data_IF_931607039702
#
_entry.id   IF_931607039702
#
_cell.length_a   1.000
_cell.length_b   1.000
_cell.length_c   1.000
_cell.angle_alpha   90.00
_cell.angle_beta   90.00
_cell.angle_gamma   90.00
#
_symmetry.space_group_name_H-M   'P 1'
#
loop_
_entity.id
_entity.type
_entity.pdbx_description
1 polymer ?
#
# COMPACT_ATOMS: atom_id res chain seq x y z
N UNK A 1 1.68 -18.85 12.18
CA UNK A 1 0.97 -17.58 11.21
C UNK A 1 1.32 -17.51 9.77
N UNK A 2 0.57 -16.84 8.99
CA UNK A 2 0.54 -16.73 7.48
C UNK A 2 0.76 -15.53 6.80
N UNK A 3 1.22 -15.39 5.53
CA UNK A 3 2.23 -13.95 4.80
C UNK A 3 0.90 -14.08 3.46
N UNK A 4 0.68 -12.78 3.29
CA UNK A 4 0.58 -12.65 2.19
C UNK A 4 0.72 -11.37 1.41
N UNK A 5 1.16 -11.52 0.32
CA UNK A 5 1.56 -10.19 -0.52
C UNK A 5 0.95 -9.83 -1.63
N UNK A 6 0.65 -8.57 -1.84
CA UNK A 6 -0.20 -7.88 -2.92
C UNK A 6 1.14 -6.92 -3.56
N UNK A 7 0.57 -6.72 -4.64
CA UNK A 7 1.36 -5.85 -5.83
C UNK A 7 0.15 -4.97 -5.87
N UNK A 8 0.12 -3.74 -6.80
CA UNK A 8 -0.82 -2.38 -7.07
C UNK A 8 -1.39 -3.26 -8.03
N UNK A 9 -2.74 -3.13 -8.07
CA UNK A 9 -4.01 -3.29 -8.58
C UNK A 9 -3.84 -2.72 -10.76
N UNK A 10 -2.93 -2.16 -10.96
CA UNK A 10 -2.90 -1.13 -11.73
C UNK A 10 -2.31 -0.29 -10.96
N UNK A 11 -3.06 0.64 -10.20
CA UNK A 11 -3.32 2.09 -9.66
C UNK A 11 -1.51 2.44 -8.72
N UNK A 12 -1.00 2.87 -9.29
CA UNK A 12 0.23 3.73 -8.81
C UNK A 12 0.51 4.40 -9.67
N UNK A 13 0.93 5.99 -9.63
CA UNK A 13 0.72 7.03 -10.66
C UNK A 13 2.02 8.32 -9.31
N UNK A 14 2.67 9.16 -9.93
CA UNK A 14 3.02 10.13 -9.55
C UNK A 14 2.32 11.33 -10.28
N UNK A 15 1.96 12.22 -8.68
CA UNK A 15 1.16 13.48 -9.08
C UNK A 15 2.20 14.86 -8.97
N UNK A 16 2.26 15.71 -9.96
CA UNK A 16 3.47 16.64 -9.98
C UNK A 16 2.75 18.06 -10.02
N UNK A 17 2.99 18.80 -8.96
CA UNK A 17 2.74 20.09 -8.16
C UNK A 17 2.90 21.22 -10.22
N UNK A 18 4.24 20.65 -10.35
CA UNK A 18 4.87 21.61 -11.38
C UNK A 18 4.14 21.76 -13.31
N UNK A 19 3.66 20.25 -13.25
CA UNK A 19 2.71 19.79 -14.61
C UNK A 19 1.53 19.65 -13.66
N UNK A 20 0.61 20.56 -13.09
CA UNK A 20 -0.32 19.71 -12.79
C UNK A 20 -1.75 19.07 -13.15
N UNK A 21 -1.61 19.13 -14.43
CA UNK A 21 -2.84 18.40 -15.35
C UNK A 21 -2.32 17.15 -16.04
N UNK A 22 -0.99 17.06 -15.65
CA UNK A 22 -0.26 16.01 -16.46
C UNK A 22 -0.30 14.90 -15.66
N UNK A 23 -0.87 13.34 -16.44
CA UNK A 23 -0.97 12.24 -15.67
C UNK A 23 0.08 11.57 -16.03
N UNK A 24 0.65 10.39 -14.95
CA UNK A 24 2.22 9.82 -15.45
C UNK A 24 1.81 7.79 -15.26
N UNK A 25 0.53 7.68 -15.17
CA UNK A 25 -0.25 6.19 -14.08
C UNK A 25 0.66 5.09 -15.60
N UNK A 26 1.20 5.55 -16.79
CA UNK A 26 1.93 4.57 -17.60
C UNK A 26 3.50 4.49 -17.28
N UNK A 27 3.75 5.46 -16.59
CA UNK A 27 4.93 5.72 -16.61
C UNK A 27 5.67 4.42 -15.69
N UNK A 28 6.59 3.29 -15.91
CA UNK A 28 7.30 2.74 -15.49
C UNK A 28 8.50 2.77 -14.33
N UNK A 29 8.55 3.75 -13.47
CA UNK A 29 9.07 4.98 -12.89
C UNK A 29 8.04 5.42 -12.06
N UNK A 30 7.92 5.79 -10.35
CA UNK A 30 7.41 6.60 -9.87
C UNK A 30 8.58 7.74 -9.27
N UNK A 31 8.37 8.93 -9.91
CA UNK A 31 9.11 9.91 -9.25
C UNK A 31 8.49 10.44 -7.98
N UNK A 32 9.46 11.03 -7.37
CA UNK A 32 9.15 12.01 -5.77
C UNK A 32 10.20 12.34 -5.66
N UNK A 33 9.76 14.33 -5.47
CA UNK A 33 10.49 14.83 -5.30
C UNK A 33 10.25 16.01 -4.10
N UNK A 34 10.99 16.43 -3.50
CA UNK A 34 10.97 17.65 -2.45
C UNK A 34 11.46 19.01 -3.12
N UNK A 35 12.18 19.06 -4.78
CA UNK A 35 12.88 20.38 -4.73
C UNK A 35 12.09 21.16 -5.56
N UNK A 36 12.55 22.33 -5.39
CA UNK A 36 11.72 23.32 -5.53
C UNK A 36 12.65 23.73 -7.57
N UNK A 37 12.84 22.98 -8.32
CA UNK A 37 13.14 22.90 -9.43
C UNK A 37 12.28 21.46 -10.10
N UNK A 38 11.76 20.68 -9.51
CA UNK A 38 10.70 20.08 -9.73
C UNK A 38 9.36 20.02 -9.56
N UNK A 39 9.33 21.04 -8.50
CA UNK A 39 8.14 21.41 -7.49
C UNK A 39 7.66 19.81 -6.41
N UNK A 40 6.80 20.33 -5.91
CA UNK A 40 6.26 18.57 -4.98
C UNK A 40 5.82 17.57 -5.92
N UNK A 41 6.38 16.89 -5.80
CA UNK A 41 5.90 15.40 -6.43
C UNK A 41 5.40 14.34 -5.39
N UNK A 42 4.40 13.66 -5.17
CA UNK A 42 3.90 12.55 -4.56
C UNK A 42 3.09 11.30 -5.31
N UNK A 43 3.56 10.40 -5.05
CA UNK A 43 2.75 9.37 -5.18
C UNK A 43 1.79 8.51 -4.54
N UNK A 44 0.94 8.32 -4.84
CA UNK A 44 -0.95 7.88 -5.00
C UNK A 44 -0.47 6.08 -5.35
N UNK A 45 -1.25 5.41 -4.18
CA UNK A 45 -0.80 3.76 -4.69
C UNK A 45 -1.85 2.96 -3.54
N UNK A 46 -2.32 2.40 -4.84
CA UNK A 46 -3.72 1.34 -4.37
C UNK A 46 -3.11 -0.14 -4.35
N UNK A 47 -3.31 -0.93 -3.21
CA UNK A 47 -3.25 -2.81 -2.80
C UNK A 47 -4.51 -2.86 -2.91
N UNK A 48 -5.05 -3.61 -4.00
CA UNK A 48 -6.47 -4.74 -3.67
C UNK A 48 -6.20 -5.94 -2.73
N UNK A 49 -7.22 -5.85 -1.86
CA UNK A 49 -7.01 -7.16 -0.84
C UNK A 49 -9.03 -7.65 -0.92
N UNK A 50 -8.89 -8.56 -1.06
CA UNK A 50 -10.08 -9.21 -0.87
C UNK A 50 -10.30 -9.77 0.30
N UNK A 51 -10.83 -8.96 1.44
CA UNK A 51 -10.95 -9.30 2.56
C UNK A 51 -11.99 -10.50 3.32
N UNK A 52 -11.54 -11.83 3.36
CA UNK A 52 -12.52 -12.92 3.90
C UNK A 52 -11.93 -14.16 2.68
N UNK A 53 -11.32 -13.44 1.42
CA UNK A 53 -10.80 -14.78 1.07
C UNK A 53 -9.27 -14.47 0.39
N UNK A 54 -8.49 -13.43 0.25
CA UNK A 54 -7.24 -13.43 0.34
C UNK A 54 -6.39 -13.49 1.47
N UNK A 55 -7.19 -12.48 2.49
CA UNK A 55 -7.06 -12.57 4.25
C UNK A 55 -8.00 -13.29 5.16
N UNK A 56 -7.90 -14.54 5.41
CA UNK A 56 -9.25 -15.33 5.77
C UNK A 56 -10.39 -14.49 6.97
N UNK A 57 -11.57 -14.62 6.72
CA UNK A 57 -12.14 -13.85 7.87
C UNK A 57 -11.95 -14.17 9.33
N UNK A 58 -11.92 -13.06 10.21
CA UNK A 58 -11.66 -13.41 11.75
C UNK A 58 -9.69 -13.22 12.08
N UNK A 59 -9.31 -13.19 10.44
CA UNK A 59 -7.97 -13.36 10.98
C UNK A 59 -7.33 -12.23 11.70
N UNK A 60 -6.52 -11.91 12.60
CA UNK A 60 -6.05 -10.60 12.94
C UNK A 60 -4.58 -10.39 12.48
N UNK A 61 -4.24 -9.68 11.81
CA UNK A 61 -3.35 -8.73 11.14
C UNK A 61 -2.19 -8.62 12.40
N UNK A 62 -0.95 -8.81 12.11
CA UNK A 62 0.05 -8.72 13.02
C UNK A 62 1.30 -7.83 12.58
N UNK A 63 1.92 -7.94 11.20
CA UNK A 63 2.25 -6.81 10.34
C UNK A 63 2.06 -6.33 9.14
N UNK A 64 2.35 -5.41 8.90
CA UNK A 64 1.97 -5.01 6.95
C UNK A 64 3.01 -3.72 6.90
N UNK A 65 3.83 -4.51 6.09
CA UNK A 65 4.91 -3.48 5.34
C UNK A 65 4.47 -3.16 3.98
N UNK A 66 4.36 -1.70 3.96
CA UNK A 66 4.72 -1.51 2.66
C UNK A 66 6.39 -1.00 2.01
N UNK A 67 6.44 -2.02 0.88
CA UNK A 67 7.93 -2.16 0.28
C UNK A 67 7.73 -1.50 -0.85
N UNK A 68 8.72 -0.79 -1.36
CA UNK A 68 9.10 0.01 -2.46
C UNK A 68 10.38 -0.15 -2.97
N UNK A 69 10.79 -0.17 -4.20
CA UNK A 69 12.49 -0.40 -4.50
C UNK A 69 12.78 0.53 -5.12
N UNK A 70 13.76 1.77 -4.52
CA UNK A 70 14.85 2.73 -5.34
C UNK A 70 15.69 2.23 -6.06
N UNK A 71 15.38 2.75 -7.31
CA UNK A 71 16.57 2.75 -8.51
C UNK A 71 17.53 4.23 -8.27
N UNK A 72 16.75 4.90 -7.94
CA UNK A 72 17.79 6.36 -8.14
C UNK A 72 17.43 7.27 -7.00
N UNK A 73 18.24 7.94 -6.56
CA UNK A 73 18.23 8.62 -5.13
C UNK A 73 19.49 9.74 -5.93
N UNK A 74 18.77 11.10 -5.82
CA UNK A 74 19.38 12.21 -5.76
C UNK A 74 19.42 13.43 -4.91
N UNK A 75 20.20 13.60 -4.07
CA UNK A 75 20.35 14.31 -3.21
C UNK A 75 18.88 14.26 -1.76
N UNK A 76 18.56 13.27 -1.91
CA UNK A 76 17.59 12.51 -0.96
C UNK A 76 17.64 11.90 0.44
N UNK A 77 19.13 11.17 0.15
CA UNK A 77 19.49 10.45 1.29
C UNK A 77 19.40 11.02 2.85
N UNK A 78 18.74 9.97 3.75
CA UNK A 78 18.86 10.77 4.73
C UNK A 78 17.48 11.35 5.19
N UNK A 79 16.41 11.95 4.23
CA UNK A 79 15.52 12.33 4.36
C UNK A 79 13.98 11.50 4.90
N UNK A 80 13.01 11.94 5.19
CA UNK A 80 12.40 11.05 5.82
C UNK A 80 10.83 11.27 4.83
N UNK A 81 10.31 10.40 4.18
CA UNK A 81 9.00 10.21 3.50
C UNK A 81 8.04 9.44 4.51
N UNK A 82 7.13 10.00 4.88
CA UNK A 82 5.92 9.53 4.83
C UNK A 82 5.05 9.07 3.92
N UNK A 83 4.12 7.87 4.46
CA UNK A 83 3.34 7.14 3.76
C UNK A 83 1.84 7.58 4.98
N UNK A 84 0.98 7.97 4.09
CA UNK A 84 -0.40 8.57 4.88
C UNK A 84 -1.29 8.15 4.05
N UNK A 85 -2.81 7.31 4.80
CA UNK A 85 -3.84 6.61 4.24
C UNK A 85 -4.62 7.33 3.37
N UNK A 86 -4.66 7.31 2.12
CA UNK A 86 -5.77 8.25 0.77
C UNK A 86 -7.01 8.29 1.87
N UNK A 87 -7.40 9.25 1.84
CA UNK A 87 -9.09 9.79 2.37
C UNK A 87 -9.69 9.60 1.12
N UNK A 88 -9.73 9.67 -0.13
CA UNK A 88 -10.49 9.58 -1.27
C UNK A 88 -9.71 7.90 -2.02
N UNK A 89 -10.66 7.25 -2.63
CA UNK A 89 -10.20 6.26 -2.63
C UNK A 89 -11.18 5.44 -4.30
N UNK A 90 -11.72 6.68 -4.75
CA UNK A 90 -12.51 6.49 -5.78
C UNK A 90 -11.78 6.82 -7.14
N UNK A 91 -10.39 7.11 -7.06
CA UNK A 91 -9.34 7.61 -7.86
C UNK A 91 -8.99 6.74 -9.02
N UNK A 92 -8.91 7.13 -9.85
CA UNK A 92 -8.45 6.61 -11.36
C UNK A 92 -6.76 7.17 -11.62
N UNK A 93 -6.19 5.68 -12.15
CA UNK A 93 -4.66 6.18 -12.20
C UNK A 93 -4.84 6.93 -13.48
N UNK A 94 -5.43 6.23 -14.60
CA UNK A 94 -4.91 7.42 -16.01
C UNK A 94 -5.36 8.59 -15.96
N UNK A 95 -6.57 8.85 -15.11
CA UNK A 95 -6.63 10.08 -14.83
C UNK A 95 -6.35 11.11 -14.07
N UNK A 96 -5.83 10.72 -12.69
CA UNK A 96 -4.86 11.40 -11.44
C UNK A 96 -4.26 12.55 -12.12
N UNK A 97 -4.22 13.29 -11.43
CA UNK A 97 -3.21 14.41 -11.59
C UNK A 97 -2.47 15.24 -10.20
N UNK A 98 -1.87 16.10 -9.92
CA UNK A 98 -1.82 17.11 -9.33
C UNK A 98 -3.33 17.93 -8.47
N UNK A 99 -4.12 18.24 -9.24
CA UNK A 99 -5.35 18.84 -9.76
C UNK A 99 -6.34 17.89 -9.07
N UNK A 100 -6.58 16.81 -10.12
CA UNK A 100 -7.74 15.83 -10.31
C UNK A 100 -7.69 14.48 -9.12
N UNK A 101 -8.27 13.94 -9.15
CA UNK A 101 -8.11 12.73 -8.77
C UNK A 101 -8.85 11.79 -9.62
N UNK A 102 -9.80 12.21 -10.72
CA UNK A 102 -9.93 11.55 -11.55
C UNK A 102 -10.79 12.93 -12.60
N UNK A 103 -11.39 12.56 -13.69
CA UNK A 103 -11.99 13.27 -14.41
C UNK A 103 -13.26 13.85 -14.26
N UNK A 104 -12.79 15.49 -13.92
CA UNK A 104 -14.11 16.56 -13.77
C UNK A 104 -14.38 16.15 -11.97
N UNK A 105 -13.55 15.67 -11.44
CA UNK A 105 -13.76 15.95 -10.01
C UNK A 105 -12.00 16.17 -9.41
N UNK A 106 -12.18 17.37 -8.94
CA UNK A 106 -10.78 17.92 -8.03
C UNK A 106 -10.41 16.89 -6.84
N UNK A 107 -9.11 17.00 -6.09
CA UNK A 107 -8.67 16.80 -5.03
C UNK A 107 -9.51 17.90 -4.00
N UNK A 108 -9.43 17.62 -2.71
CA UNK A 108 -10.14 18.76 -1.84
C UNK A 108 -9.18 20.26 -1.78
N UNK A 109 -7.56 19.35 -1.38
CA UNK A 109 -6.41 20.15 -1.74
C UNK A 109 -5.38 19.73 -2.73
N UNK A 110 -4.69 20.46 -3.81
CA UNK A 110 -4.14 19.84 -4.77
C UNK A 110 -2.91 19.22 -3.87
N UNK A 111 -2.86 18.14 -4.54
CA UNK A 111 -1.92 17.18 -4.37
C UNK A 111 -1.95 15.80 -3.61
N UNK A 112 -3.79 15.81 -3.43
CA UNK A 112 -3.63 14.35 -3.25
C UNK A 112 -4.42 14.61 -1.71
N UNK A 113 -5.61 13.68 -1.45
CA UNK A 113 -6.47 13.77 -0.11
C UNK A 113 -6.08 13.16 1.05
N UNK A 114 -5.76 13.03 2.06
CA UNK A 114 -5.25 11.74 2.88
C UNK A 114 -5.33 12.59 4.32
N UNK A 115 -5.37 11.57 5.73
CA UNK A 115 -5.10 11.48 7.00
C UNK A 115 -3.71 11.25 7.45
N UNK A 116 -3.49 11.69 8.43
CA UNK A 116 -2.55 11.59 9.05
C UNK A 116 -2.31 10.57 10.30
N UNK A 117 -3.47 10.12 10.93
CA UNK A 117 -4.30 9.83 12.09
C UNK A 117 -3.39 8.63 12.09
N UNK A 118 -2.87 7.46 10.98
CA UNK A 118 -2.39 6.10 10.57
C UNK A 118 -0.71 6.18 10.14
N UNK A 119 -0.44 7.81 10.13
CA UNK A 119 0.94 7.54 9.13
C UNK A 119 2.11 6.35 9.65
N UNK A 120 2.61 6.33 8.68
CA UNK A 120 4.14 5.38 8.67
C UNK A 120 5.35 6.33 8.35
N UNK A 121 6.00 5.99 8.63
CA UNK A 121 7.42 6.84 8.00
C UNK A 121 8.45 6.15 7.93
N UNK A 122 9.58 6.46 7.15
CA UNK A 122 10.66 5.60 6.60
C UNK A 122 11.81 6.64 6.23
N UNK A 123 13.15 6.31 6.05
CA UNK A 123 14.28 7.08 5.68
C UNK A 123 14.73 6.35 4.27
N UNK A 124 15.19 7.49 3.67
CA UNK A 124 15.70 7.32 2.02
C UNK A 124 17.51 6.70 2.62
N UNK A 125 17.51 5.76 2.04
CA UNK A 125 18.44 5.26 2.43
C UNK A 125 19.75 5.61 1.82
N UNK A 126 21.33 5.55 1.72
CA UNK A 126 22.43 5.89 1.32
C UNK A 126 22.32 5.71 -0.51
N UNK A 127 21.62 4.38 -0.72
CA UNK A 127 21.98 3.73 -2.20
C UNK A 127 20.82 2.96 -1.99
N UNK A 128 20.42 2.91 -3.43
CA UNK A 128 19.64 2.08 -3.80
C UNK A 128 19.19 0.97 -3.32
N UNK A 129 17.87 0.77 -2.79
CA UNK A 129 17.42 -0.34 -2.42
C UNK A 129 15.82 -0.37 -1.91
N UNK A 130 15.48 -1.37 -1.40
CA UNK A 130 13.81 -1.29 -0.79
C UNK A 130 13.83 -0.22 0.23
N UNK A 131 12.78 0.32 0.29
CA UNK A 131 12.56 1.07 1.54
C UNK A 131 10.96 0.79 1.61
N UNK A 132 11.08 0.76 3.24
CA UNK A 132 9.94 0.11 3.77
C UNK A 132 9.01 0.89 4.96
N UNK A 133 7.92 0.36 4.85
CA UNK A 133 7.27 1.66 5.58
C UNK A 133 6.11 0.43 6.35
N UNK A 134 6.07 0.51 8.27
CA UNK A 134 5.45 -0.34 8.60
C UNK A 134 3.62 0.63 8.81
N UNK A 135 2.90 -0.34 8.24
CA UNK A 135 1.63 0.45 7.88
C UNK A 135 0.49 -0.77 8.55
N UNK A 136 0.95 -1.52 9.66
CA UNK A 136 0.07 -1.91 10.08
C UNK A 136 -1.24 -1.49 10.36
N UNK A 137 -1.30 0.11 10.88
CA UNK A 137 -2.51 0.62 11.42
C UNK A 137 -3.49 0.74 10.09
N UNK A 138 -2.83 1.42 8.93
CA UNK A 138 -3.39 1.39 8.19
C UNK A 138 -4.16 0.38 7.30
N UNK A 139 -3.78 -0.96 7.51
CA UNK A 139 -3.95 -2.25 7.14
C UNK A 139 -4.71 -2.92 7.98
N UNK A 140 -5.19 -2.61 9.02
CA UNK A 140 -6.03 -2.72 10.29
C UNK A 140 -7.51 -1.64 9.94
N UNK A 141 -6.72 -0.44 9.63
CA UNK A 141 -8.52 0.23 9.11
C UNK A 141 -8.88 -0.44 7.94
N UNK A 142 -8.31 -0.84 7.03
CA UNK A 142 -8.37 -1.63 5.48
C UNK A 142 -9.30 -2.80 6.10
N UNK A 143 -9.00 -3.61 6.98
CA UNK A 143 -9.60 -4.72 7.20
C UNK A 143 -11.00 -4.04 8.26
N UNK A 144 -11.13 -3.38 8.86
CA UNK A 144 -12.02 -2.99 9.77
C UNK A 144 -12.97 -2.22 8.94
N UNK A 145 -12.88 -1.67 7.88
CA UNK A 145 -13.92 -1.25 6.85
C UNK A 145 -14.13 -1.62 5.18
N UNK A 146 -13.43 -3.01 5.55
CA UNK A 146 -13.56 -3.78 3.90
C UNK A 146 -13.09 -2.76 3.03
N UNK A 147 -12.05 -2.26 3.24
CA UNK A 147 -11.44 -1.30 1.67
C UNK A 147 -10.00 -2.08 1.56
N UNK A 148 -9.79 -1.17 0.12
CA UNK A 148 -8.25 -1.51 -0.37
C UNK A 148 -7.12 -0.64 1.03
N UNK A 149 -5.63 -1.35 0.71
CA UNK A 149 -4.80 -0.46 1.34
C UNK A 149 -4.64 0.57 0.46
N UNK A 150 -4.54 1.94 0.64
CA UNK A 150 -4.54 3.25 -0.13
C UNK A 150 -3.41 4.07 0.71
N UNK A 151 -2.32 4.46 0.29
CA UNK A 151 -1.37 5.44 0.60
C UNK A 151 -1.12 6.36 -0.40
N UNK A 152 -0.20 7.60 0.59
CA UNK A 152 0.02 8.82 -0.44
C UNK A 152 1.42 9.03 0.23
N UNK A 153 2.77 8.60 -0.80
CA UNK A 153 3.74 9.16 -0.55
C UNK A 153 4.10 10.33 -0.38
N UNK A 154 4.30 11.21 0.65
CA UNK A 154 5.19 12.33 0.71
C UNK A 154 6.57 12.55 1.27
N UNK A 155 7.05 13.88 0.86
CA UNK A 155 8.36 13.91 1.43
C UNK A 155 8.07 14.83 2.37
N UNK A 156 8.66 14.55 4.12
CA UNK A 156 8.33 15.14 5.22
C UNK A 156 8.65 16.94 5.15
N UNK A 157 9.28 16.96 4.54
CA UNK A 157 9.98 18.81 4.13
C UNK A 157 9.71 18.60 2.53
N UNK A 158 8.67 19.46 2.31
CA UNK A 158 8.93 19.42 0.78
C UNK A 158 9.04 21.07 0.29
N UNK A 159 9.13 21.19 -0.85
CA UNK A 159 9.40 22.72 -1.81
C UNK A 159 10.98 23.10 -0.80
N UNK A 160 11.88 22.64 -1.07
CA UNK A 160 13.47 22.40 -0.40
C UNK A 160 14.80 22.75 -1.94
N UNK A 161 15.42 23.56 -1.02
CA UNK A 161 16.25 24.18 -2.80
C UNK A 161 16.93 23.11 -2.91
N UNK A 162 17.09 23.17 -4.91
CA UNK A 162 17.82 22.60 -5.27
C UNK A 162 17.15 21.38 -5.59
N UNK A 163 17.58 20.20 -6.84
CA UNK A 163 17.17 18.51 -6.89
C UNK A 163 17.33 18.02 -5.84
N UNK A 164 16.26 17.33 -5.41
CA UNK A 164 16.12 16.29 -4.72
C UNK A 164 14.56 15.77 -4.85
N UNK A 165 14.88 14.24 -5.46
CA UNK A 165 14.22 13.45 -6.26
C UNK A 165 14.53 11.64 -5.82
N UNK A 166 13.93 11.16 -6.16
CA UNK A 166 14.04 9.38 -5.69
C UNK A 166 13.12 9.32 -6.87
N UNK A 167 13.59 8.33 -7.49
CA UNK A 167 12.71 7.08 -8.48
C UNK A 167 12.42 5.86 -7.43
N UNK A 168 11.27 5.19 -7.86
CA UNK A 168 10.93 4.00 -7.32
C UNK A 168 10.72 3.36 -8.85
N UNK A 169 10.85 2.18 -8.70
CA UNK A 169 9.90 1.25 -9.77
C UNK A 169 8.10 1.53 -9.30
N UNK A 170 7.65 1.45 -10.69
CA UNK A 170 6.36 1.16 -10.70
C UNK A 170 6.02 -0.10 -10.89
N UNK A 171 4.58 -0.27 -10.60
CA UNK A 171 3.72 -1.51 -11.22
C UNK A 171 4.26 -1.99 -12.70
N UNK A 172 4.08 -0.85 -13.70
CA UNK A 172 4.66 -1.20 -15.23
C UNK A 172 5.96 -1.12 -15.43
N UNK A 173 6.64 -1.18 -14.18
CA UNK A 173 7.94 -2.10 -14.67
C UNK A 173 8.03 -3.57 -15.16
N UNK A 174 8.50 -3.19 -16.65
CA UNK A 174 8.80 -4.69 -16.97
C UNK A 174 9.65 -5.75 -17.18
N UNK A 175 10.36 -4.74 -16.62
CA UNK A 175 12.08 -5.50 -16.59
C UNK A 175 12.38 -6.88 -15.95
N UNK A 176 12.05 -6.70 -14.12
CA UNK A 176 12.59 -7.17 -13.46
C UNK A 176 11.41 -6.96 -12.56
N UNK A 177 9.88 -8.15 -12.64
CA UNK A 177 9.07 -7.51 -12.13
C UNK A 177 9.19 -8.17 -10.61
N UNK A 178 10.15 -8.82 -9.78
CA UNK A 178 10.19 -8.61 -8.60
C UNK A 178 10.78 -7.50 -7.88
N UNK A 179 11.02 -6.21 -8.21
CA UNK A 179 11.31 -5.13 -7.70
C UNK A 179 9.80 -4.01 -8.03
N UNK A 180 8.54 -4.66 -8.13
CA UNK A 180 7.32 -3.85 -8.38
C UNK A 180 7.06 -3.74 -6.56
N UNK A 181 6.38 -2.72 -6.90
CA UNK A 181 5.84 -2.09 -5.46
C UNK A 181 4.92 -3.02 -4.41
N UNK A 182 5.18 -3.54 -3.24
CA UNK A 182 4.39 -4.43 -2.87
C UNK A 182 3.85 -4.52 -0.88
N UNK A 183 2.77 -4.64 -0.84
CA UNK A 183 2.34 -4.97 0.55
C UNK A 183 2.54 -6.41 1.24
N UNK A 184 3.23 -6.64 1.94
CA UNK A 184 3.40 -7.77 2.82
C UNK A 184 2.75 -7.47 3.93
N UNK A 185 1.75 -8.95 3.99
CA UNK A 185 0.69 -8.64 5.38
C UNK A 185 0.83 -9.81 6.23
N UNK A 186 1.59 -9.94 7.05
CA UNK A 186 1.52 -11.23 8.20
C UNK A 186 0.19 -11.04 9.50
N UNK A 187 -0.53 -12.20 9.17
CA UNK A 187 -1.47 -12.71 10.11
C UNK A 187 -2.01 -14.01 10.56
N UNK A 188 -2.80 -13.80 11.59
CA UNK A 188 -3.09 -15.04 12.77
C UNK A 188 -4.47 -15.49 12.32
N UNK A 189 -4.82 -16.80 12.06
CA UNK A 189 -6.19 -17.16 12.30
C UNK A 189 -6.39 -17.47 13.77
N UNK A 190 -7.72 -17.38 13.81
CA UNK A 190 -8.65 -17.76 14.75
C UNK A 190 -8.09 -19.75 15.41
N UNK A 191 -7.87 -20.00 16.78
CA UNK A 191 -7.88 -21.14 16.51
C UNK A 191 -8.98 -22.09 16.50
N UNK A 192 -9.35 -22.78 15.31
CA UNK A 192 -10.51 -23.95 15.07
C UNK A 192 -10.48 -24.68 16.69
N UNK A 193 -11.79 -24.10 17.01
CA UNK A 193 -12.43 -25.29 17.95
C UNK A 193 -12.55 -26.16 17.31
N UNK A 194 -12.12 -27.42 17.42
CA UNK A 194 -12.32 -28.54 16.82
C UNK A 194 -13.01 -29.11 17.27
N UNK A 195 -14.70 -29.33 16.79
CA UNK A 195 -15.87 -29.96 17.88
C UNK A 195 -15.37 -31.17 18.23
N UNK A 196 -14.90 -31.58 19.30
CA UNK A 196 -14.65 -33.05 19.99
C UNK A 196 -16.07 -33.59 19.30
N UNK A 197 -15.57 -34.64 18.70
CA UNK A 197 -16.96 -35.32 17.56
C UNK A 197 -17.34 -36.74 18.90
N UNK A 198 -18.34 -36.11 19.42
CA UNK A 198 -18.89 -37.11 20.46
C UNK A 198 -18.66 -38.64 20.26
N UNK A 199 -18.04 -38.93 20.59
CA UNK A 199 -18.05 -40.58 20.10
C UNK A 199 -18.92 -40.95 21.10
N UNK A 200 -20.36 -41.09 20.41
CA UNK A 200 -21.38 -41.91 20.99
C UNK A 200 -21.05 -43.24 21.27
N UNK A 201 -20.71 -44.19 22.57
CA UNK A 201 -20.21 -45.41 21.88
C UNK A 201 -21.47 -45.79 21.71
N UNK A 202 -21.71 -46.88 20.33
CA UNK A 202 -22.80 -47.75 20.07
C UNK A 202 -23.36 -48.82 20.78
N UNK A 203 -24.47 -48.53 21.29
CA UNK A 203 -25.38 -49.66 22.02
C UNK A 203 -25.20 -50.74 21.68
N UNK A 204 -24.19 -52.05 22.19
CA UNK A 204 -24.52 -53.17 22.13
C UNK A 204 -25.94 -53.96 21.97
N UNK A 205 -26.14 -54.15 21.21
CA UNK A 205 -27.37 -55.06 21.06
C UNK A 205 -27.02 -56.33 20.98
N UNK A 206 -27.30 -57.39 21.56
CA UNK A 206 -27.46 -58.34 21.98
C UNK A 206 -28.66 -59.04 21.51
N UNK A 207 -28.68 -59.59 20.39
CA UNK A 207 -29.49 -60.90 19.58
C UNK A 207 -29.26 -61.82 20.90
N UNK A 208 -30.65 -61.92 21.60
CA UNK A 208 -31.04 -63.30 22.36
C UNK A 208 -31.04 -64.41 21.20
N UNK A 209 -30.60 -65.78 21.58
CA UNK A 209 -30.78 -67.38 21.16
C UNK A 209 -32.61 -67.06 21.22
N UNK A 210 -33.08 -67.58 20.15
CA UNK A 210 -33.85 -69.28 19.80
C UNK A 210 -34.03 -69.02 18.49
#
# INVERSE_FOLDING_TARGET
MATATFQPSGKDTNIRENVPTTNYGSDTDLLMSAGDSAGRIRVPLEFPIVWGTDIPAGATLIAATLSLYIYQIVSSAGETIFAYRLTRTDWVELESTWNIYKTGSNWTAAGGDYTTDDGASAVVPADPAWMDWDILAQAQYAQTNTVNVEALLRHQTEFQAGSKYIRFRSNNYTTDLTLRPKLVVTYSLPATTQGKSAFMPAKLMRAGVL
#
